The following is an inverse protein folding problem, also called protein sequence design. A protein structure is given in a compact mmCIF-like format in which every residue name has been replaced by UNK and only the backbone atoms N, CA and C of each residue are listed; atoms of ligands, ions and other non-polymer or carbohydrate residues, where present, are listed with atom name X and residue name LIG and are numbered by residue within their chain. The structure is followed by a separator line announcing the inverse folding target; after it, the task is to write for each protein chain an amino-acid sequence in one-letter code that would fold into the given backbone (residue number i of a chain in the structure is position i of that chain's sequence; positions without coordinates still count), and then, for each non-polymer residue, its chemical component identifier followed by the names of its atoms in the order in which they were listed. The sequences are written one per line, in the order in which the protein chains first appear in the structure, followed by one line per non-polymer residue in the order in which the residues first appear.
data_IF_212944071341
#
_entry.id   IF_212944071341
#
_cell.length_a   1.000
_cell.length_b   1.000
_cell.length_c   1.000
_cell.angle_alpha   90.00
_cell.angle_beta   90.00
_cell.angle_gamma   90.00
#
_symmetry.space_group_name_H-M   'P 1'
#
loop_
_entity.id
_entity.type
_entity.pdbx_description
1 polymer ?
#
# COMPACT_ATOMS: atom_id res chain seq x y z
N UNK A 1 -23.10 13.84 -8.00
CA UNK A 1 -22.26 12.93 -7.05
C UNK A 1 -21.80 11.83 -7.58
N UNK A 2 -20.17 11.99 -6.95
CA UNK A 2 -19.60 10.67 -7.71
C UNK A 2 -19.60 9.83 -6.86
N UNK A 3 -19.75 8.38 -7.73
CA UNK A 3 -19.98 7.32 -6.88
C UNK A 3 -18.43 6.52 -6.89
N UNK A 4 -17.89 6.93 -5.43
CA UNK A 4 -16.45 6.63 -4.99
C UNK A 4 -17.24 4.63 -5.16
N UNK A 5 -17.16 3.75 -6.25
CA UNK A 5 -16.85 2.78 -6.54
C UNK A 5 -15.50 2.17 -5.78
N UNK A 6 -15.52 1.54 -4.30
CA UNK A 6 -14.50 1.16 -3.84
C UNK A 6 -14.46 -0.25 -3.77
N UNK A 7 -13.61 -0.71 -4.90
CA UNK A 7 -13.14 -2.41 -5.44
C UNK A 7 -13.35 -3.10 -4.06
N UNK A 8 -13.98 -4.49 -4.05
CA UNK A 8 -13.79 -5.12 -2.50
C UNK A 8 -12.56 -5.29 -2.11
N UNK A 9 -12.55 -5.58 -0.53
CA UNK A 9 -11.49 -6.00 -0.20
C UNK A 9 -10.97 -7.17 -0.81
N UNK A 10 -9.83 -7.03 -0.79
CA UNK A 10 -9.15 -8.58 -0.97
C UNK A 10 -8.04 -8.96 0.51
N UNK A 11 -8.70 -10.32 0.84
CA UNK A 11 -7.54 -10.48 1.67
C UNK A 11 -6.22 -11.15 1.46
N UNK A 12 -5.25 -11.26 2.41
CA UNK A 12 -3.72 -11.83 1.79
C UNK A 12 -3.02 -12.22 3.12
N UNK A 13 -2.23 -12.73 3.05
CA UNK A 13 -1.46 -13.01 4.13
C UNK A 13 -0.11 -12.70 4.11
N UNK A 14 0.71 -12.18 5.44
CA UNK A 14 1.99 -11.63 5.36
C UNK A 14 3.00 -13.20 5.09
N UNK A 15 4.33 -12.64 5.09
CA UNK A 15 5.57 -13.81 5.68
C UNK A 15 5.60 -14.37 7.23
N UNK A 16 5.07 -13.66 7.70
CA UNK A 16 4.89 -14.16 8.98
C UNK A 16 3.48 -14.43 9.38
N UNK A 17 2.57 -14.59 8.54
CA UNK A 17 1.06 -15.40 9.05
C UNK A 17 -0.02 -14.34 9.45
N UNK A 18 0.37 -12.91 9.46
CA UNK A 18 -0.69 -12.37 9.67
C UNK A 18 -1.46 -11.84 8.31
N UNK A 19 -2.65 -11.72 8.70
CA UNK A 19 -3.84 -11.40 7.86
C UNK A 19 -3.48 -10.01 7.39
N UNK A 20 -3.59 -9.66 6.40
CA UNK A 20 -3.70 -8.09 5.52
C UNK A 20 -4.92 -8.36 4.61
N UNK A 21 -5.39 -7.10 3.93
CA UNK A 21 -6.11 -6.38 3.22
C UNK A 21 -5.81 -5.49 2.18
N UNK A 22 -6.27 -5.63 1.34
CA UNK A 22 -5.85 -4.31 0.20
C UNK A 22 -7.28 -4.09 -0.56
N UNK A 23 -7.36 -2.88 -0.87
CA UNK A 23 -8.32 -1.82 -1.54
C UNK A 23 -7.78 -1.10 -2.75
N UNK A 24 -8.46 -0.69 -3.48
CA UNK A 24 -8.13 0.78 -4.44
C UNK A 24 -9.49 1.35 -4.82
N UNK A 25 -9.73 2.44 -4.79
CA UNK A 25 -10.81 3.77 -5.13
C UNK A 25 -11.30 3.65 -6.52
N UNK A 26 -10.49 3.13 -7.74
CA UNK A 26 -10.71 2.88 -8.74
C UNK A 26 -10.53 1.43 -9.16
N UNK A 27 -11.57 0.52 -9.85
CA UNK A 27 -11.42 -0.78 -9.80
C UNK A 27 -10.38 -1.06 -10.43
N UNK A 28 -9.23 -2.10 -9.54
CA UNK A 28 -8.13 -3.12 -10.14
C UNK A 28 -7.46 -3.98 -9.22
N UNK A 29 -7.90 -4.46 -8.42
CA UNK A 29 -7.33 -5.57 -7.52
C UNK A 29 -8.03 -7.27 -8.57
N UNK A 30 -7.60 -7.04 -9.72
CA UNK A 30 -7.67 -8.29 -10.56
C UNK A 30 -7.30 -9.18 -9.66
N UNK A 31 -8.31 -10.83 -9.46
CA UNK A 31 -7.81 -12.02 -9.09
C UNK A 31 -6.69 -12.30 -9.78
N UNK A 32 -5.45 -12.12 -10.23
CA UNK A 32 -4.59 -12.82 -11.04
C UNK A 32 -3.61 -13.49 -10.15
N UNK A 33 -3.83 -14.57 -9.85
CA UNK A 33 -3.05 -15.90 -9.72
C UNK A 33 -2.02 -15.60 -11.13
N UNK A 34 -1.30 -14.89 -11.38
CA UNK A 34 -0.34 -15.21 -12.59
C UNK A 34 0.18 -13.86 -12.82
N UNK A 35 1.45 -13.17 -12.58
CA UNK A 35 2.04 -12.17 -12.88
C UNK A 35 2.09 -10.55 -12.01
N UNK A 36 3.33 -10.59 -10.99
CA UNK A 36 2.79 -9.18 -10.82
C UNK A 36 2.64 -7.85 -12.22
N UNK A 37 2.20 -6.38 -12.01
CA UNK A 37 2.54 -5.85 -13.26
C UNK A 37 3.81 -5.78 -13.25
N UNK A 38 3.96 -5.38 -14.72
CA UNK A 38 5.43 -5.58 -15.19
C UNK A 38 5.58 -3.86 -14.73
N UNK A 39 6.63 -3.86 -13.68
CA UNK A 39 6.78 -2.73 -13.17
C UNK A 39 7.56 -1.36 -14.51
N UNK A 40 6.93 0.04 -14.13
CA UNK A 40 7.15 1.17 -15.06
C UNK A 40 8.47 1.68 -15.08
N UNK A 41 9.17 1.18 -13.85
CA UNK A 41 10.45 1.53 -13.77
C UNK A 41 11.14 0.66 -12.99
N UNK A 42 12.76 0.70 -12.71
CA UNK A 42 13.49 -0.50 -11.97
C UNK A 42 13.12 -0.50 -10.64
N UNK A 43 13.46 -1.88 -10.24
CA UNK A 43 13.56 -2.31 -8.52
C UNK A 43 13.97 -1.22 -7.63
N UNK A 44 13.41 -0.93 -7.21
CA UNK A 44 13.95 -0.56 -5.40
C UNK A 44 13.78 -0.96 -4.21
N UNK A 45 14.49 -0.24 -3.32
CA UNK A 45 14.35 -0.46 -2.02
C UNK A 45 14.40 0.88 -1.12
N UNK A 46 13.56 1.54 -0.48
CA UNK A 46 13.54 2.78 -0.06
C UNK A 46 13.41 2.73 1.84
N UNK A 47 14.41 3.76 3.00
CA UNK A 47 13.72 3.42 4.15
C UNK A 47 12.74 4.75 3.63
N UNK A 48 11.60 4.58 4.88
CA UNK A 48 11.11 5.83 4.89
C UNK A 48 10.86 5.98 6.42
N UNK A 49 9.84 6.49 7.37
CA UNK A 49 9.50 6.86 8.65
C UNK A 49 8.08 7.64 8.42
N UNK A 50 7.39 6.74 8.10
CA UNK A 50 5.54 7.07 8.04
C UNK A 50 5.16 6.35 9.62
N UNK A 51 5.07 7.13 10.00
CA UNK A 51 4.23 7.34 11.68
C UNK A 51 2.73 7.40 11.51
N UNK A 52 1.58 6.57 12.81
CA UNK A 52 0.36 6.41 12.78
C UNK A 52 -0.27 8.23 12.83
N UNK A 53 -0.94 8.27 12.24
CA UNK A 53 -1.97 9.75 11.99
C UNK A 53 -0.66 10.61 10.94
N UNK A 54 -0.17 10.30 10.23
CA UNK A 54 0.66 11.17 9.33
C UNK A 54 0.47 10.89 7.89
N UNK A 55 0.38 12.25 7.02
CA UNK A 55 -0.41 11.98 5.55
C UNK A 55 0.35 13.20 4.77
N UNK A 56 0.96 13.25 4.07
CA UNK A 56 1.30 14.04 2.78
C UNK A 56 2.35 13.72 1.70
N UNK A 57 3.05 14.33 0.88
CA UNK A 57 3.79 13.51 -0.54
C UNK A 57 5.07 13.46 0.31
N UNK A 58 6.13 12.43 -0.39
CA UNK A 58 7.06 12.01 0.40
C UNK A 58 8.69 12.92 -0.19
N UNK A 59 9.44 13.10 0.14
CA UNK A 59 10.75 13.47 -0.34
C UNK A 59 10.56 13.37 -1.57
N UNK A 60 11.04 14.15 -2.60
CA UNK A 60 11.37 14.06 -3.94
C UNK A 60 12.18 12.84 -4.66
N UNK A 61 13.29 12.83 -3.34
CA UNK A 61 14.31 11.48 -3.89
C UNK A 61 12.93 10.49 -3.70
N UNK A 62 12.60 9.96 -2.90
CA UNK A 62 11.44 8.83 -2.57
C UNK A 62 10.63 9.06 -3.61
N UNK A 63 9.90 9.71 -4.16
CA UNK A 63 8.94 10.27 -5.07
C UNK A 63 9.49 9.87 -6.50
N UNK A 64 10.75 10.00 -6.93
CA UNK A 64 11.41 9.93 -8.00
C UNK A 64 11.66 8.01 -8.15
N UNK A 65 11.80 7.10 -6.64
CA UNK A 65 12.03 6.22 -7.14
C UNK A 65 10.82 5.32 -6.92
N UNK A 66 10.19 5.68 -6.32
CA UNK A 66 8.99 4.85 -5.93
C UNK A 66 7.81 5.18 -6.34
N UNK A 67 7.27 6.23 -7.14
CA UNK A 67 6.54 6.76 -7.93
C UNK A 67 5.55 7.32 -7.02
N UNK A 68 5.45 6.82 -5.69
CA UNK A 68 4.37 7.04 -4.89
C UNK A 68 4.36 8.79 -4.30
N UNK A 69 3.29 9.59 -4.59
CA UNK A 69 3.15 10.91 -4.67
C UNK A 69 2.18 11.18 -3.50
N UNK A 70 1.81 10.58 -2.67
CA UNK A 70 1.18 10.68 -1.93
C UNK A 70 0.95 9.81 -0.27
N UNK A 71 0.79 9.62 0.92
CA UNK A 71 0.83 8.69 1.72
C UNK A 71 0.07 9.01 2.64
N UNK A 72 -0.63 8.62 3.76
CA UNK A 72 -1.52 8.64 4.62
C UNK A 72 -1.92 6.83 5.68
N UNK A 73 -1.17 7.22 6.55
CA UNK A 73 -1.12 6.21 8.00
C UNK A 73 -1.81 6.72 9.36
N UNK A 74 -3.24 5.95 8.99
CA UNK A 74 -3.79 6.12 9.91
C UNK A 74 -4.74 4.79 10.78
N UNK A 75 -5.44 4.75 11.80
CA UNK A 75 -6.07 3.93 12.27
C UNK A 75 -6.98 3.56 11.29
N UNK A 76 -7.79 2.51 11.29
CA UNK A 76 -8.73 2.28 10.48
C UNK A 76 -9.84 1.78 11.10
N UNK A 77 -10.69 2.30 9.71
CA UNK A 77 -12.29 2.96 10.25
C UNK A 77 -13.11 1.56 11.07
N UNK A 78 -13.92 2.22 12.40
CA UNK A 78 -14.33 1.14 12.98
C UNK A 78 -15.34 0.32 12.57
N UNK A 79 -15.33 -0.26 11.51
CA UNK A 79 -15.93 -0.98 10.83
C UNK A 79 -15.06 -2.42 10.24
N UNK A 80 -13.80 -1.82 9.90
CA UNK A 80 -12.64 -2.76 9.96
C UNK A 80 -12.35 -3.94 10.94
N UNK A 81 -12.10 -5.09 10.30
CA UNK A 81 -10.98 -5.55 10.83
C UNK A 81 -10.05 -5.71 11.47
N UNK A 82 -9.45 -4.81 10.67
CA UNK A 82 -7.86 -4.55 10.63
C UNK A 82 -7.90 -2.95 11.73
N UNK A 83 -6.67 -3.01 12.57
CA UNK A 83 -6.53 -1.73 13.09
C UNK A 83 -5.60 -0.35 12.24
N UNK A 84 -5.08 -1.03 11.51
CA UNK A 84 -4.60 0.17 10.75
C UNK A 84 -4.88 0.28 8.98
N UNK A 85 -4.71 1.44 8.59
CA UNK A 85 -4.77 1.44 7.10
C UNK A 85 -3.81 2.35 6.67
N UNK A 86 -2.84 2.19 5.55
CA UNK A 86 -2.02 2.77 4.49
C UNK A 86 -2.85 3.29 3.07
N UNK A 87 -3.12 4.35 2.59
CA UNK A 87 -3.27 4.59 1.48
C UNK A 87 -2.04 5.51 1.13
N UNK A 88 -2.37 5.14 0.06
CA UNK A 88 -1.08 5.86 -0.94
C UNK A 88 -2.06 6.17 -2.24
N UNK A 89 -1.32 7.09 -3.06
CA UNK A 89 -1.27 7.44 -4.76
C UNK A 89 0.07 7.19 -5.31
N UNK A 90 0.07 7.19 -6.70
CA UNK A 90 1.42 6.26 -7.48
C UNK A 90 1.02 7.02 -8.72
N UNK A 91 2.21 7.51 -9.43
CA UNK A 91 2.25 7.74 -11.01
C UNK A 91 2.77 6.34 -11.40
N UNK A 92 3.36 5.35 -10.81
CA UNK A 92 3.79 4.26 -11.42
C UNK A 92 3.41 2.99 -11.34
N UNK A 93 3.18 2.08 -11.89
CA UNK A 93 2.64 0.77 -11.60
C UNK A 93 3.75 0.11 -10.90
N UNK A 94 3.60 -0.53 -9.67
CA UNK A 94 4.96 -1.19 -9.57
C UNK A 94 3.98 -2.82 -8.65
N UNK A 95 4.76 -3.73 -7.82
CA UNK A 95 4.29 -4.23 -6.79
C UNK A 95 4.86 -4.37 -5.85
N UNK A 96 4.53 -3.01 -5.24
CA UNK A 96 4.86 -2.82 -4.02
C UNK A 96 5.08 -3.78 -2.97
N UNK A 97 6.05 -3.38 -1.54
CA UNK A 97 5.40 -4.26 -0.23
C UNK A 97 6.19 -3.02 0.89
N UNK A 98 5.10 -3.40 1.86
CA UNK A 98 5.39 -2.45 2.72
C UNK A 98 5.90 -2.99 4.04
N UNK A 99 7.27 -2.61 4.58
CA UNK A 99 7.66 -3.09 5.83
C UNK A 99 7.56 -2.07 7.22
N UNK A 100 6.82 -2.76 8.01
CA UNK A 100 6.93 -1.57 9.43
C UNK A 100 8.19 -2.46 10.09
N UNK A 101 7.64 -2.18 11.46
CA UNK A 101 8.85 -2.17 12.93
C UNK A 101 8.78 -4.04 12.97
N UNK A 102 8.29 -4.09 12.74
CA UNK A 102 7.68 -6.22 13.01
C UNK A 102 8.67 -6.71 11.89
N UNK A 103 8.55 -7.98 12.10
CA UNK A 103 9.15 -9.08 10.68
C UNK A 103 7.79 -9.30 9.61
N UNK A 104 6.87 -8.56 9.84
CA UNK A 104 5.63 -8.35 9.01
C UNK A 104 6.14 -7.59 7.81
N UNK A 105 5.21 -8.06 6.47
CA UNK A 105 5.18 -7.40 5.15
C UNK A 105 4.10 -7.56 4.09
N UNK A 106 3.54 -6.10 4.27
CA UNK A 106 2.11 -6.03 3.16
C UNK A 106 2.42 -5.77 1.45
N UNK A 107 1.71 -6.97 0.79
CA UNK A 107 1.82 -6.49 -0.31
C UNK A 107 0.99 -5.61 -1.07
N UNK A 108 1.04 -4.66 -1.99
CA UNK A 108 0.24 -4.35 -2.96
C UNK A 108 0.59 -3.92 -3.79
N UNK A 109 -0.50 -4.74 -5.19
CA UNK A 109 -0.21 -4.85 -6.34
C UNK A 109 -0.90 -3.49 -7.42
N UNK A 110 -0.18 -2.37 -7.90
CA UNK A 110 -1.21 -1.82 -8.12
C UNK A 110 -0.69 -1.28 -9.66
N UNK A 111 -1.94 -1.56 -10.48
CA UNK A 111 -1.91 -2.04 -11.92
C UNK A 111 -1.98 -0.34 -12.88
N UNK A 112 -2.98 -0.23 -12.11
CA UNK A 112 -3.37 1.29 -12.61
C UNK A 112 -3.35 2.52 -11.78
N UNK A 113 -2.91 3.26 -12.06
CA UNK A 113 -1.73 4.58 -11.27
C UNK A 113 -3.05 5.63 -10.91
N UNK A 114 -3.83 5.60 -11.29
CA UNK A 114 -5.62 6.67 -11.01
C UNK A 114 -6.02 6.38 -9.65
N UNK A 115 -5.77 7.25 -8.71
CA UNK A 115 -6.52 7.05 -7.50
C UNK A 115 -5.95 6.83 -6.05
N UNK A 116 -6.61 6.53 -5.18
CA UNK A 116 -6.18 5.62 -4.15
C UNK A 116 -6.16 4.16 -3.98
N UNK A 117 -5.25 3.43 -3.00
CA UNK A 117 -4.63 1.88 -2.96
C UNK A 117 -4.25 2.11 -1.49
N UNK A 118 -4.84 1.16 -0.73
CA UNK A 118 -5.45 1.19 0.51
C UNK A 118 -4.31 -0.72 1.01
N UNK A 119 -3.81 -0.48 1.89
CA UNK A 119 -3.90 -1.51 3.05
C UNK A 119 -4.25 -1.78 3.76
N UNK A 120 -4.67 -2.44 5.01
CA UNK A 120 -5.25 -2.69 5.47
C UNK A 120 -4.57 -3.70 6.57
N UNK A 121 -4.20 -3.92 7.73
CA UNK A 121 -3.27 -4.72 8.53
C UNK A 121 -3.21 -4.17 10.13
N UNK A 122 -2.90 -5.18 10.80
CA UNK A 122 -2.58 -4.82 11.96
C UNK A 122 -0.78 -4.97 12.79
N UNK A 123 -0.73 -4.62 13.85
CA UNK A 123 0.96 -4.32 13.80
C UNK A 123 1.12 -4.15 15.38
N UNK A 124 1.96 -4.37 16.00
CA UNK A 124 1.68 -3.70 17.23
C UNK A 124 2.90 -2.41 16.89
N UNK A 125 3.20 -1.97 16.18
CA UNK A 125 3.93 -0.43 15.88
C UNK A 125 3.96 -0.63 14.26
N UNK A 126 2.30 0.22 14.02
CA UNK A 126 2.42 0.10 12.48
C UNK A 126 3.39 0.79 11.68
N UNK A 127 4.34 1.62 12.44
CA UNK A 127 5.38 2.56 11.83
C UNK A 127 5.56 1.72 10.33
N UNK A 128 5.77 2.35 9.03
CA UNK A 128 6.41 1.98 7.87
C UNK A 128 7.61 2.46 8.03
N UNK A 129 8.55 1.75 7.65
CA UNK A 129 10.02 1.60 7.55
C UNK A 129 10.99 1.50 6.63
N UNK A 130 10.14 0.53 5.43
CA UNK A 130 10.85 0.38 4.34
C UNK A 130 9.45 0.15 3.02
N UNK A 131 10.06 0.33 2.37
CA UNK A 131 9.35 -0.04 0.67
C UNK A 131 10.18 -0.33 -0.03
N UNK A 132 9.52 -1.61 -0.85
CA UNK A 132 10.41 -2.20 -2.16
C UNK A 132 9.15 -2.23 -3.59
N UNK A 133 9.71 -1.95 -4.03
CA UNK A 133 8.88 -2.18 -5.70
C UNK A 133 9.57 -3.30 -6.90
N UNK A 134 9.05 -3.87 -7.50
CA UNK A 134 9.26 -4.54 -8.67
C UNK A 134 8.12 -4.88 -9.63
#
# INVERSE_FOLDING_TARGET
MAEQTSAPWKESESKGGQKYQVSASHYDITDQSGDAPAANGPPFNVQVDWRLNTEGSPSQEIRNKTGITYYKLEEAPWYSVKKYRLTISTTDSYNYTFFDNEPDQYGLNVFRTNGLHYVEYNSKDPRITSITGK
#
